data_IF_441723167921
#
_entry.id   IF_441723167921
#
_cell.length_a   1.000
_cell.length_b   1.000
_cell.length_c   1.000
_cell.angle_alpha   90.00
_cell.angle_beta   90.00
_cell.angle_gamma   90.00
#
_symmetry.space_group_name_H-M   'P 1'
#
loop_
_entity.id
_entity.type
_entity.pdbx_description
1 polymer ?
#
# COMPACT_ATOMS: atom_id res chain seq x y z
N UNK A 1 -43.94 -1.00 27.47
CA UNK A 1 -42.44 -1.51 27.14
C UNK A 1 -42.09 -1.31 28.82
N UNK A 2 -41.50 -2.29 29.52
CA UNK A 2 -40.53 -1.81 30.49
C UNK A 2 -39.76 -0.10 30.47
N UNK A 3 -39.69 0.95 31.71
CA UNK A 3 -38.50 1.61 31.29
C UNK A 3 -37.35 1.24 31.42
N UNK A 4 -36.59 0.38 32.36
CA UNK A 4 -35.59 -0.64 31.90
C UNK A 4 -35.55 -1.08 30.68
N UNK A 5 -35.72 -1.34 30.04
CA UNK A 5 -35.71 -2.07 28.55
C UNK A 5 -35.40 -0.70 27.60
N UNK A 6 -36.11 0.59 27.81
CA UNK A 6 -36.02 1.40 26.91
C UNK A 6 -34.58 2.55 27.48
N UNK A 7 -34.10 2.36 28.43
CA UNK A 7 -32.87 2.74 29.63
C UNK A 7 -31.55 1.86 28.90
N UNK A 8 -32.00 0.60 28.53
CA UNK A 8 -30.66 -0.14 27.70
C UNK A 8 -30.62 -0.49 26.47
N UNK A 9 -31.81 0.52 25.89
CA UNK A 9 -31.89 0.25 24.43
C UNK A 9 -30.49 1.82 24.18
N UNK A 10 -31.67 2.83 24.91
CA UNK A 10 -30.77 4.27 24.69
C UNK A 10 -29.36 4.27 25.30
N UNK A 11 -28.56 3.65 26.49
CA UNK A 11 -27.92 3.31 26.67
C UNK A 11 -26.62 2.61 25.51
N UNK A 12 -27.32 1.63 24.47
CA UNK A 12 -25.94 0.46 23.86
C UNK A 12 -26.20 1.56 22.48
N UNK A 13 -27.12 2.16 22.18
CA UNK A 13 -27.24 3.15 20.96
C UNK A 13 -26.28 4.56 21.06
N UNK A 14 -26.37 4.97 22.40
CA UNK A 14 -25.13 5.79 22.78
C UNK A 14 -23.78 5.38 22.58
N UNK A 15 -23.79 4.51 23.36
CA UNK A 15 -22.66 3.62 23.39
C UNK A 15 -21.60 3.64 21.65
N UNK A 16 -22.83 3.00 20.72
CA UNK A 16 -22.38 2.63 20.16
C UNK A 16 -22.07 4.10 19.02
N UNK A 17 -22.63 5.16 19.39
CA UNK A 17 -22.89 6.11 18.49
C UNK A 17 -21.30 7.18 19.21
N UNK A 18 -20.95 6.72 20.56
CA UNK A 18 -19.57 7.46 20.94
C UNK A 18 -18.31 6.21 20.02
N UNK A 19 -18.52 5.23 20.32
CA UNK A 19 -17.92 4.02 19.90
C UNK A 19 -17.58 4.87 18.06
N UNK A 20 -18.43 4.44 17.17
CA UNK A 20 -18.61 5.13 15.59
C UNK A 20 -17.78 7.37 15.41
N UNK A 21 -17.88 7.62 16.07
CA UNK A 21 -17.35 9.04 16.92
C UNK A 21 -15.82 9.25 16.82
N UNK A 22 -15.65 8.31 17.97
CA UNK A 22 -13.98 8.45 18.36
C UNK A 22 -13.32 7.58 17.07
N UNK A 23 -13.53 6.77 16.28
CA UNK A 23 -12.77 6.26 15.29
C UNK A 23 -12.66 6.91 14.01
N UNK A 24 -13.88 7.69 13.85
CA UNK A 24 -14.13 8.60 12.89
C UNK A 24 -13.09 9.89 12.79
N UNK A 25 -13.13 10.27 14.22
CA UNK A 25 -11.89 11.62 14.71
C UNK A 25 -10.50 10.98 15.08
N UNK A 26 -10.02 10.03 15.42
CA UNK A 26 -8.54 9.42 14.98
C UNK A 26 -8.54 8.60 13.45
N UNK A 27 -8.95 8.38 12.69
CA UNK A 27 -8.79 8.53 11.17
C UNK A 27 -8.39 9.40 10.24
N UNK A 28 -9.73 10.59 11.21
CA UNK A 28 -9.32 11.96 10.25
C UNK A 28 -8.60 12.37 11.29
N UNK A 29 -7.35 12.27 12.04
CA UNK A 29 -6.12 12.62 12.72
C UNK A 29 -5.42 12.42 11.96
N UNK A 30 -5.31 10.48 11.88
CA UNK A 30 -4.12 9.85 11.19
C UNK A 30 -4.07 10.32 9.79
N UNK A 31 -5.39 10.73 8.95
CA UNK A 31 -5.08 11.08 7.90
C UNK A 31 -4.16 12.56 8.10
N UNK A 32 -5.01 13.41 8.63
CA UNK A 32 -3.99 14.93 8.68
C UNK A 32 -2.40 14.40 8.84
N UNK A 33 -2.29 13.55 9.55
CA UNK A 33 -0.63 13.64 9.82
C UNK A 33 0.20 12.65 8.39
N UNK A 34 -0.53 12.12 7.76
CA UNK A 34 -0.32 11.49 6.75
C UNK A 34 -0.02 12.24 5.37
N UNK A 35 -1.29 12.99 5.29
CA UNK A 35 -1.50 14.38 4.66
C UNK A 35 -0.13 15.57 4.88
N UNK A 36 0.27 15.64 6.16
CA UNK A 36 1.65 16.06 6.27
C UNK A 36 2.52 15.99 5.24
N UNK A 37 2.55 14.97 5.61
CA UNK A 37 3.75 13.80 5.37
C UNK A 37 3.99 13.89 3.53
N UNK A 38 2.72 13.80 3.30
CA UNK A 38 2.63 13.97 1.81
C UNK A 38 2.68 14.91 1.20
N UNK A 39 2.60 16.43 2.03
CA UNK A 39 3.28 17.65 1.50
C UNK A 39 4.56 17.81 1.30
N UNK A 40 5.52 17.57 2.32
CA UNK A 40 6.42 17.21 2.53
C UNK A 40 7.23 16.96 1.48
N UNK A 41 6.92 15.47 1.38
CA UNK A 41 7.26 14.40 -0.01
C UNK A 41 7.33 15.47 -1.17
N UNK A 42 6.18 15.89 -1.42
CA UNK A 42 5.54 15.99 -2.56
C UNK A 42 6.41 17.98 -2.93
N UNK A 43 6.84 18.94 -2.27
CA UNK A 43 8.18 19.61 -1.85
C UNK A 43 9.38 19.23 -2.07
N UNK A 44 9.84 18.35 -2.02
CA UNK A 44 10.66 17.17 -1.91
C UNK A 44 10.87 17.00 -3.45
N UNK A 45 9.81 16.40 -4.03
CA UNK A 45 9.66 16.05 -5.41
C UNK A 45 9.59 16.92 -6.40
N UNK A 46 9.34 17.90 -6.00
CA UNK A 46 9.36 19.08 -6.95
C UNK A 46 10.65 20.14 -7.28
N UNK A 47 11.37 19.41 -5.84
CA UNK A 47 12.64 20.32 -5.88
C UNK A 47 13.72 19.89 -7.18
N UNK A 48 14.05 21.17 -7.68
CA UNK A 48 15.05 20.49 -8.91
C UNK A 48 16.45 20.06 -8.82
N UNK A 49 17.01 20.32 -7.63
CA UNK A 49 17.94 19.92 -7.22
C UNK A 49 17.84 18.40 -6.38
N UNK A 50 17.04 18.21 -6.09
CA UNK A 50 16.67 16.73 -5.44
C UNK A 50 16.25 15.44 -6.69
N UNK A 51 15.71 16.48 -7.76
CA UNK A 51 15.17 15.17 -8.92
C UNK A 51 16.90 15.28 -9.60
N UNK A 52 17.52 16.10 -9.64
CA UNK A 52 19.14 15.94 -10.49
C UNK A 52 20.11 14.74 -9.56
N UNK A 53 19.55 14.77 -7.63
CA UNK A 53 20.56 13.81 -7.02
C UNK A 53 19.94 12.23 -7.24
N UNK A 54 18.39 12.34 -7.22
CA UNK A 54 17.79 10.70 -7.46
C UNK A 54 18.26 10.32 -9.17
N UNK A 55 18.31 11.51 -10.17
CA UNK A 55 18.89 10.85 -10.98
C UNK A 55 20.44 10.31 -11.16
N UNK A 56 21.40 10.70 -10.18
CA UNK A 56 22.53 10.66 -9.92
C UNK A 56 22.66 9.16 -9.02
N UNK A 57 22.09 9.00 -8.12
CA UNK A 57 22.47 8.30 -7.25
C UNK A 57 20.82 7.04 -6.94
N UNK A 58 21.75 6.21 -7.27
CA UNK A 58 20.31 4.68 -7.02
C UNK A 58 19.97 4.98 -5.63
N UNK A 59 21.23 5.22 -4.77
CA UNK A 59 20.91 4.91 -2.85
C UNK A 59 19.42 5.75 -2.65
N UNK A 60 20.04 7.19 -2.96
CA UNK A 60 19.04 8.51 -2.57
C UNK A 60 17.71 8.48 -3.39
N UNK A 61 17.83 7.66 -4.88
CA UNK A 61 16.30 7.05 -5.16
C UNK A 61 15.64 6.05 -4.42
N UNK A 62 16.64 5.47 -4.06
CA UNK A 62 16.01 4.28 -3.27
C UNK A 62 15.29 4.19 -1.99
N UNK A 63 16.15 5.06 -1.06
CA UNK A 63 15.55 5.77 0.25
C UNK A 63 14.33 7.01 -0.25
N UNK A 64 14.51 7.65 -1.14
CA UNK A 64 12.63 8.37 -1.39
C UNK A 64 11.74 7.23 -1.69
N UNK A 65 11.83 6.12 -3.02
CA UNK A 65 11.35 5.07 -3.15
C UNK A 65 10.44 4.77 -1.77
N UNK A 66 11.31 4.17 -1.10
CA UNK A 66 10.87 3.22 0.68
C UNK A 66 10.36 4.47 1.11
N UNK A 67 10.55 6.30 1.57
CA UNK A 67 9.57 7.39 1.64
C UNK A 67 8.17 7.23 1.16
N UNK A 68 7.94 7.10 0.04
CA UNK A 68 6.81 6.51 -0.46
C UNK A 68 6.01 5.61 -0.26
N UNK A 69 6.72 4.00 -0.22
CA UNK A 69 6.32 3.40 0.29
C UNK A 69 5.58 3.22 1.64
N UNK A 70 6.52 3.55 2.27
CA UNK A 70 6.10 4.03 3.94
C UNK A 70 4.69 4.47 4.12
N UNK A 71 4.79 5.83 3.18
CA UNK A 71 3.69 6.58 3.63
C UNK A 71 2.42 5.91 2.66
N UNK A 72 2.17 5.18 1.90
CA UNK A 72 1.54 4.32 1.11
C UNK A 72 1.24 3.03 2.32
N UNK A 73 1.79 2.67 2.94
CA UNK A 73 1.47 1.43 3.98
C UNK A 73 0.94 2.22 5.28
N UNK A 74 1.24 3.42 5.42
CA UNK A 74 0.75 4.18 7.11
C UNK A 74 -0.73 4.73 6.18
N UNK A 75 -1.34 5.25 4.69
CA UNK A 75 -2.55 5.41 4.79
C UNK A 75 -2.92 4.29 4.44
N UNK A 76 -2.79 3.15 4.32
CA UNK A 76 -3.25 1.52 3.89
C UNK A 76 -3.95 1.27 5.73
N UNK A 77 -3.38 1.63 6.76
CA UNK A 77 -3.68 1.19 7.41
C UNK A 77 -4.95 2.04 8.24
N UNK A 78 -4.40 3.32 8.02
CA UNK A 78 -5.81 4.31 7.76
C UNK A 78 -7.40 3.24 8.16
N UNK A 79 -8.31 3.27 9.08
CA UNK A 79 -9.38 3.11 9.22
C UNK A 79 -10.74 3.81 7.73
N UNK A 80 -11.08 3.24 6.94
CA UNK A 80 -12.08 3.56 6.24
C UNK A 80 -13.48 3.99 6.46
N UNK A 81 -13.73 4.84 7.79
CA UNK A 81 -15.19 4.64 8.34
C UNK A 81 -16.20 5.51 8.08
N UNK A 82 -15.44 6.49 7.48
CA UNK A 82 -16.14 7.62 6.77
C UNK A 82 -15.57 8.01 5.56
N UNK A 83 -16.74 8.51 4.25
CA UNK A 83 -16.89 8.60 3.12
C UNK A 83 -15.50 9.16 2.87
N UNK A 84 -15.47 10.54 3.44
CA UNK A 84 -14.57 11.70 3.68
C UNK A 84 -13.20 10.87 3.96
N UNK A 85 -13.01 10.17 4.91
CA UNK A 85 -11.81 9.66 4.34
C UNK A 85 -11.61 9.03 3.93
N UNK A 86 -11.63 7.50 3.44
CA UNK A 86 -11.79 7.00 2.01
C UNK A 86 -11.78 7.84 0.40
N UNK A 87 -12.28 9.36 0.42
CA UNK A 87 -12.09 9.80 -0.44
C UNK A 87 -10.37 10.48 -0.67
N UNK A 88 -10.22 11.06 0.64
CA UNK A 88 -9.07 11.79 1.02
C UNK A 88 -8.06 10.69 0.88
N UNK A 89 -8.24 9.37 1.45
CA UNK A 89 -6.82 7.85 1.68
C UNK A 89 -6.94 7.72 -0.53
N UNK A 90 -7.85 7.88 -0.69
CA UNK A 90 -7.83 7.45 -2.42
C UNK A 90 -6.85 8.49 -2.94
N UNK A 91 -7.35 9.76 -2.74
CA UNK A 91 -6.21 10.69 -3.60
C UNK A 91 -5.26 10.88 -3.01
N UNK A 92 -4.84 10.34 -1.96
CA UNK A 92 -3.68 10.80 -1.12
C UNK A 92 -2.47 9.22 -2.13
N UNK A 93 -3.90 7.94 -1.98
CA UNK A 93 -2.65 6.88 -2.61
C UNK A 93 -2.60 7.09 -3.79
N UNK A 94 -3.06 7.31 -4.81
CA UNK A 94 -3.53 7.95 -6.29
C UNK A 94 -2.16 8.96 -6.43
N UNK A 95 -1.92 9.61 -5.35
CA UNK A 95 -0.81 10.56 -5.93
C UNK A 95 0.75 10.02 -5.35
N UNK A 96 0.43 9.50 -4.81
CA UNK A 96 1.62 8.77 -3.77
C UNK A 96 1.92 7.75 -4.78
N UNK A 97 1.52 6.93 -5.63
CA UNK A 97 1.42 5.91 -6.68
C UNK A 97 2.16 6.83 -8.06
N UNK A 98 1.63 7.94 -8.39
CA UNK A 98 1.96 8.55 -9.30
C UNK A 98 3.74 8.96 -9.47
N UNK A 99 3.56 9.31 -8.22
CA UNK A 99 5.20 9.87 -7.72
C UNK A 99 6.33 8.78 -7.56
N UNK A 100 5.17 7.15 -7.42
CA UNK A 100 6.88 6.20 -7.53
C UNK A 100 6.55 5.58 -8.54
N UNK A 101 5.72 5.70 -9.72
CA UNK A 101 5.96 5.59 -11.05
C UNK A 101 7.21 6.01 -11.55
N UNK A 102 7.49 7.51 -11.59
CA UNK A 102 8.36 8.39 -11.56
C UNK A 102 9.67 8.54 -11.12
N UNK A 103 9.56 8.05 -9.87
CA UNK A 103 10.95 7.66 -9.14
C UNK A 103 11.45 6.53 -9.39
N UNK A 104 11.11 5.46 -9.33
CA UNK A 104 11.14 3.76 -9.56
C UNK A 104 10.06 2.99 -10.34
N UNK A 105 10.41 3.36 -11.78
CA UNK A 105 9.81 3.09 -12.91
C UNK A 105 9.91 1.48 -12.94
N UNK A 106 8.71 0.41 -11.77
CA UNK A 106 8.50 -0.87 -11.89
C UNK A 106 8.04 -1.30 -13.46
N UNK A 107 8.94 -2.22 -14.46
CA UNK A 107 8.35 -2.57 -15.56
C UNK A 107 6.93 -3.24 -15.04
N UNK A 108 6.04 -2.79 -15.96
CA UNK A 108 4.80 -2.03 -15.57
C UNK A 108 3.71 -3.95 -15.03
N UNK A 109 3.90 -4.15 -14.22
CA UNK A 109 2.84 -5.32 -13.68
C UNK A 109 0.95 -5.16 -13.56
N UNK A 110 0.77 -4.29 -14.51
CA UNK A 110 -1.02 -4.31 -15.11
C UNK A 110 -1.91 -4.34 -14.35
N UNK A 111 -1.48 -4.16 -12.37
CA UNK A 111 -2.37 -4.23 -11.50
C UNK A 111 -2.03 -3.42 -10.09
N UNK A 112 -3.29 -2.56 -10.05
CA UNK A 112 -3.01 -1.42 -8.70
C UNK A 112 -2.20 -2.17 -8.09
N UNK A 113 -1.46 -1.26 -7.25
CA UNK A 113 -0.47 -1.94 -6.51
C UNK A 113 -1.03 -2.07 -5.10
N UNK A 114 -2.25 -2.08 -4.56
CA UNK A 114 -3.53 -2.27 -3.97
C UNK A 114 -3.39 -3.83 -4.00
N UNK A 115 -3.23 -4.27 -4.80
CA UNK A 115 -3.72 -5.89 -4.98
C UNK A 115 -2.39 -6.72 -4.92
N UNK A 116 -1.03 -5.91 -4.96
CA UNK A 116 0.47 -6.40 -5.18
C UNK A 116 1.16 -6.94 -3.46
N UNK A 117 0.23 -6.03 -2.59
CA UNK A 117 0.66 -6.42 -1.24
C UNK A 117 0.34 -7.48 -0.61
N UNK A 118 -0.53 -8.31 -1.27
CA UNK A 118 -0.52 -9.48 -0.72
C UNK A 118 0.38 -10.99 -0.75
N UNK A 119 1.10 -10.54 -1.80
CA UNK A 119 2.22 -11.27 -1.84
C UNK A 119 3.77 -10.76 -1.20
N UNK A 120 3.61 -11.26 0.02
CA UNK A 120 5.04 -11.09 0.34
C UNK A 120 5.81 -11.30 -0.50
N UNK A 121 7.18 -10.73 -0.78
CA UNK A 121 8.38 -10.99 -1.75
C UNK A 121 8.64 -12.32 -1.96
N UNK A 122 7.96 -12.90 -2.43
CA UNK A 122 8.17 -14.37 -2.77
C UNK A 122 9.20 -14.51 -4.01
N UNK A 123 10.60 -15.48 -3.95
CA UNK A 123 11.39 -15.13 -4.98
C UNK A 123 10.24 -16.23 -6.73
N UNK A 124 9.76 -15.80 -6.88
CA UNK A 124 8.42 -17.03 -7.54
C UNK A 124 9.54 -17.11 -9.02
N UNK A 125 10.28 -16.28 -9.20
CA UNK A 125 11.03 -16.02 -10.57
C UNK A 125 12.17 -17.18 -11.42
N UNK A 126 12.68 -17.31 -9.68
CA UNK A 126 13.84 -18.32 -9.84
C UNK A 126 13.68 -19.25 -9.63
N UNK A 127 12.67 -19.78 -8.87
CA UNK A 127 11.24 -21.30 -8.42
C UNK A 127 10.69 -21.36 -9.67
N UNK A 128 10.85 -20.92 -10.39
CA UNK A 128 10.05 -21.04 -12.09
C UNK A 128 10.86 -21.81 -12.84
N UNK A 129 11.88 -21.10 -13.33
CA UNK A 129 13.45 -20.95 -14.05
C UNK A 129 13.92 -22.64 -13.64
N UNK A 130 14.07 -22.59 -11.94
CA UNK A 130 14.68 -24.31 -12.05
C UNK A 130 13.61 -25.24 -12.20
N UNK A 131 12.53 -25.25 -11.81
CA UNK A 131 11.93 -26.42 -11.99
C UNK A 131 11.49 -26.76 -13.57
N UNK A 132 11.41 -25.15 -13.96
CA UNK A 132 11.57 -25.16 -16.14
C UNK A 132 12.90 -26.22 -16.58
N UNK A 133 13.86 -26.08 -16.36
CA UNK A 133 14.71 -26.67 -16.30
C UNK A 133 15.06 -28.15 -15.93
N UNK A 134 14.83 -27.79 -14.41
CA UNK A 134 14.45 -29.74 -13.93
C UNK A 134 13.60 -30.56 -14.70
N UNK A 135 12.58 -29.81 -15.56
CA UNK A 135 11.20 -30.90 -16.07
C UNK A 135 12.07 -30.40 -17.52
N UNK A 136 12.91 -30.00 -17.80
CA UNK A 136 13.43 -30.65 -19.27
C UNK A 136 13.88 -31.16 -19.35
N UNK A 137 15.42 -31.58 -18.18
CA UNK A 137 16.23 -32.68 -17.84
C UNK A 137 15.48 -33.69 -17.98
N UNK A 138 14.32 -34.41 -17.12
CA UNK A 138 13.85 -35.34 -16.57
C UNK A 138 13.14 -35.99 -17.92
N UNK A 139 12.59 -34.99 -18.88
CA UNK A 139 12.06 -35.07 -20.53
C UNK A 139 13.20 -35.35 -21.09
N UNK A 140 14.29 -35.25 -21.09
CA UNK A 140 15.92 -35.48 -21.90
C UNK A 140 15.70 -36.95 -21.38
N UNK A 141 16.12 -37.48 -19.91
CA UNK A 141 16.22 -38.85 -19.55
C UNK A 141 15.65 -39.79 -20.05
N UNK A 142 14.05 -39.28 -20.10
CA UNK A 142 13.06 -40.17 -20.40
C UNK A 142 12.98 -40.67 -22.21
N UNK A 143 13.61 -39.76 -22.59
CA UNK A 143 13.53 -39.92 -24.12
C UNK A 143 14.82 -40.85 -24.43
N UNK A 144 15.97 -40.91 -23.79
CA UNK A 144 16.98 -42.20 -24.14
C UNK A 144 17.11 -43.10 -23.48
N UNK A 145 15.98 -43.69 -22.59
CA UNK A 145 15.57 -44.97 -22.06
C UNK A 145 14.95 -45.56 -23.06
N UNK A 146 13.99 -45.03 -23.97
CA UNK A 146 13.14 -45.66 -25.16
C UNK A 146 14.16 -46.24 -26.28
N UNK A 147 15.11 -46.38 -26.05
CA UNK A 147 15.86 -47.07 -27.34
C UNK A 147 16.79 -48.64 -26.97
#
# INVERSE_FOLDING_TARGET
>A
MPPEYAAVMIQRAFRAYLIRRSKALRALRDLAIAKTKLKELRASFHNFNFRRVISRDAEERQKFSEKIIVLLLTADAIEGVDVMVRGAKRSMVDELEAMLEVVDPQPQQGKSLSMLRRTFDMPDRMIRNEIAEGVTQIVQMLETEEE
#
